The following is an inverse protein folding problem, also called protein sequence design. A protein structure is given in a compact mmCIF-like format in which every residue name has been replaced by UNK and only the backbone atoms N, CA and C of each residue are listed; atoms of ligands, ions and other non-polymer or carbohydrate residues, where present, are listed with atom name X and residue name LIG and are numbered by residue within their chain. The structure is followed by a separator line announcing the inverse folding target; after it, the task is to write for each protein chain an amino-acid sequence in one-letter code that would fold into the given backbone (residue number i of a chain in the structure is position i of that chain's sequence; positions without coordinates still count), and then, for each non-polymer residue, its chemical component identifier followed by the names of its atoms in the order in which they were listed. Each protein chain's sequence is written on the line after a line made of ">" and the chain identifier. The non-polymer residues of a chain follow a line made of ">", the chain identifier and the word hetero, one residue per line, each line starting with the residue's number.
data_IF_259460482591
#
_entry.id   IF_259460482591
#
_cell.length_a   1.000
_cell.length_b   1.000
_cell.length_c   1.000
_cell.angle_alpha   90.00
_cell.angle_beta   90.00
_cell.angle_gamma   90.00
#
_symmetry.space_group_name_H-M   'P 1'
#
loop_
_entity.id
_entity.type
_entity.pdbx_description
1 polymer ?
#
# COMPACT_ATOMS: atom_id res chain seq x y z
N UNK A 1 -11.73 2.81 29.22
CA UNK A 1 -11.74 1.87 28.27
C UNK A 1 -9.82 2.52 27.49
N UNK A 2 -9.18 1.58 26.55
CA UNK A 2 -8.07 2.04 25.90
C UNK A 2 -8.61 1.87 24.31
N UNK A 3 -8.10 2.95 24.12
CA UNK A 3 -8.39 3.08 22.46
C UNK A 3 -6.96 2.64 21.66
N UNK A 4 -7.60 1.93 20.49
CA UNK A 4 -6.19 1.76 19.47
C UNK A 4 -6.22 2.40 18.34
N UNK A 5 -5.20 3.03 18.28
CA UNK A 5 -5.35 3.79 16.68
C UNK A 5 -4.82 3.20 15.60
N UNK A 6 -5.58 3.13 14.79
CA UNK A 6 -5.02 2.09 13.66
C UNK A 6 -4.49 3.36 12.24
N UNK A 7 -3.10 3.02 11.59
CA UNK A 7 -3.28 3.62 10.19
C UNK A 7 -3.08 3.25 9.42
N UNK A 8 -3.86 3.60 8.45
CA UNK A 8 -3.83 2.84 7.07
C UNK A 8 -2.86 3.29 5.91
N UNK A 9 -1.75 3.04 5.06
CA UNK A 9 -1.11 3.18 4.46
C UNK A 9 -1.03 2.80 3.09
N UNK A 10 -1.65 3.74 1.98
CA UNK A 10 -1.06 2.58 0.77
C UNK A 10 0.20 2.86 0.56
N UNK A 11 0.56 1.65 -0.32
CA UNK A 11 1.95 1.76 -0.78
C UNK A 11 2.90 2.57 -1.48
N UNK A 12 3.24 2.99 -1.93
CA UNK A 12 4.64 4.02 -3.10
C UNK A 12 3.92 4.01 -4.26
N UNK A 13 4.04 4.24 -5.15
CA UNK A 13 4.16 4.75 -6.98
C UNK A 13 4.68 3.41 -7.23
N UNK A 14 4.32 2.74 -7.88
CA UNK A 14 5.04 1.13 -8.16
C UNK A 14 5.69 1.68 -9.98
N UNK A 15 6.47 0.64 -9.93
CA UNK A 15 7.23 0.65 -10.93
C UNK A 15 6.54 -0.40 -12.03
N UNK A 16 5.88 0.36 -12.89
CA UNK A 16 4.92 -0.06 -13.70
C UNK A 16 4.82 0.12 -15.81
N UNK A 17 5.81 0.25 -15.88
CA UNK A 17 6.26 0.36 -17.54
C UNK A 17 4.89 0.03 -18.56
N UNK A 18 4.67 -0.63 -18.69
CA UNK A 18 3.50 -1.68 -19.57
C UNK A 18 2.17 -1.54 -19.01
N UNK A 19 2.11 -0.54 -18.10
CA UNK A 19 0.47 -0.11 -17.57
C UNK A 19 -0.27 -1.48 -17.17
N UNK A 20 0.19 -2.61 -16.66
CA UNK A 20 -0.77 -3.73 -16.15
C UNK A 20 -0.95 -3.43 -15.19
N UNK A 21 -1.90 -4.34 -15.23
CA UNK A 21 -2.88 -4.17 -13.59
C UNK A 21 -2.29 -5.62 -12.95
N UNK A 22 -1.51 -5.00 -12.14
CA UNK A 22 -0.62 -6.27 -11.55
C UNK A 22 -0.55 -6.97 -10.06
N UNK A 23 -1.71 -6.02 -9.51
CA UNK A 23 -2.66 -6.36 -8.28
C UNK A 23 -1.79 -7.24 -7.53
N UNK A 24 -1.96 -9.09 -7.54
CA UNK A 24 -0.98 -9.90 -6.44
C UNK A 24 -0.46 -10.20 -7.17
N UNK A 25 0.56 -9.73 -8.38
CA UNK A 25 1.66 -10.69 -9.25
C UNK A 25 3.17 -9.88 -8.22
N UNK A 26 4.02 -10.48 -8.49
CA UNK A 26 5.29 -10.45 -7.55
C UNK A 26 5.64 -9.52 -8.41
N UNK A 27 7.08 -9.67 -8.57
CA UNK A 27 7.63 -8.46 -8.80
C UNK A 27 7.59 -6.78 -9.16
N UNK A 28 6.49 -6.37 -8.47
CA UNK A 28 6.35 -5.19 -8.94
C UNK A 28 6.83 -4.38 -7.49
N UNK A 29 7.88 -3.83 -7.87
CA UNK A 29 8.30 -2.92 -6.84
C UNK A 29 8.18 -1.68 -7.16
N UNK A 30 8.15 -0.70 -5.95
CA UNK A 30 8.38 0.67 -6.16
C UNK A 30 9.20 1.19 -7.18
N UNK A 31 8.20 2.05 -7.92
CA UNK A 31 9.64 3.38 -8.60
C UNK A 31 10.55 3.81 -7.48
N UNK A 32 11.13 4.92 -8.61
CA UNK A 32 11.77 5.85 -7.28
C UNK A 32 11.25 7.10 -7.01
N UNK A 33 9.86 7.31 -8.12
CA UNK A 33 8.80 7.93 -6.93
C UNK A 33 8.17 7.30 -5.83
N UNK A 34 8.25 6.91 -6.05
CA UNK A 34 7.13 5.61 -5.00
C UNK A 34 8.12 5.68 -3.47
N UNK A 35 9.51 5.02 -3.78
CA UNK A 35 10.51 5.35 -2.98
C UNK A 35 10.10 6.66 -1.95
N UNK A 36 10.39 7.92 -2.91
CA UNK A 36 10.53 9.48 -2.28
C UNK A 36 9.09 9.18 -1.53
N UNK A 37 7.94 8.69 -2.15
CA UNK A 37 6.81 8.89 -1.40
C UNK A 37 6.63 8.24 -0.09
N UNK A 38 7.28 6.95 -0.12
CA UNK A 38 7.54 5.61 1.14
C UNK A 38 7.95 6.78 2.30
N UNK A 39 8.95 7.34 1.78
CA UNK A 39 10.29 8.25 2.76
C UNK A 39 9.45 9.14 3.36
N UNK A 40 8.91 10.18 2.70
CA UNK A 40 8.04 11.24 2.92
C UNK A 40 7.12 11.05 4.14
N UNK A 41 6.31 9.69 3.57
CA UNK A 41 5.37 9.27 4.70
C UNK A 41 5.84 8.69 5.70
N UNK A 42 7.12 7.90 5.86
CA UNK A 42 7.79 7.33 7.50
C UNK A 42 8.01 8.41 7.78
N UNK A 43 8.88 9.84 7.07
CA UNK A 43 9.59 10.79 7.88
C UNK A 43 8.31 11.59 8.91
N UNK A 44 7.48 11.73 8.20
CA UNK A 44 5.65 12.09 8.32
C UNK A 44 5.39 11.43 9.47
N UNK A 45 5.38 10.19 9.87
CA UNK A 45 4.99 9.13 10.89
C UNK A 45 5.88 9.25 11.73
N UNK A 46 7.08 9.44 11.92
CA UNK A 46 7.96 9.74 12.78
C UNK A 46 8.44 10.97 13.60
N UNK A 47 8.17 11.59 12.70
CA UNK A 47 8.14 13.49 13.36
C UNK A 47 6.86 13.90 13.87
N UNK A 48 5.63 13.12 13.73
CA UNK A 48 4.19 13.65 14.15
C UNK A 48 4.32 12.92 15.57
N UNK A 49 3.83 13.37 17.03
CA UNK A 49 3.91 12.80 18.39
C UNK A 49 2.50 12.43 18.38
N UNK A 50 1.63 11.95 17.65
CA UNK A 50 0.62 11.34 17.95
C UNK A 50 0.70 10.09 16.84
N UNK A 51 1.80 9.64 16.10
CA UNK A 51 1.93 8.79 15.10
C UNK A 51 3.51 8.15 15.49
N UNK A 52 4.29 8.54 16.24
CA UNK A 52 5.63 8.26 16.38
C UNK A 52 5.35 7.37 17.32
N UNK A 53 4.73 7.02 18.51
CA UNK A 53 4.42 5.85 19.36
C UNK A 53 3.42 4.84 18.47
N UNK A 54 3.42 4.36 17.49
CA UNK A 54 3.13 3.16 16.83
C UNK A 54 4.18 2.01 17.27
N UNK A 55 3.27 0.77 17.58
CA UNK A 55 3.55 -0.16 18.42
C UNK A 55 3.85 -1.55 17.62
N UNK A 56 3.22 -1.52 15.99
CA UNK A 56 3.49 -2.61 15.39
C UNK A 56 2.90 -2.33 14.22
N UNK A 57 3.93 -3.10 12.85
CA UNK A 57 3.64 -2.55 11.88
C UNK A 57 3.53 -3.97 10.98
N UNK A 58 2.49 -4.05 9.78
CA UNK A 58 1.58 -4.84 9.61
C UNK A 58 2.02 -4.56 8.01
N UNK A 59 1.95 -5.68 6.87
CA UNK A 59 2.06 -5.42 5.03
C UNK A 59 1.81 -6.63 4.86
N UNK A 60 1.13 -6.28 3.60
CA UNK A 60 1.07 -7.46 2.75
C UNK A 60 2.32 -8.45 2.29
N UNK A 61 2.32 -9.57 1.97
CA UNK A 61 3.58 -9.89 1.22
C UNK A 61 3.98 -9.60 0.16
N UNK A 62 3.45 -8.52 -0.66
CA UNK A 62 4.12 -7.84 -1.79
C UNK A 62 4.76 -6.87 -1.59
N UNK A 63 5.92 -7.04 -2.81
CA UNK A 63 7.48 -6.24 -2.46
C UNK A 63 6.83 -4.62 -2.29
N UNK A 64 6.17 -3.95 -3.26
CA UNK A 64 6.06 -2.86 -2.84
C UNK A 64 5.52 -2.28 -1.68
N UNK A 65 4.42 -3.01 -0.86
CA UNK A 65 3.93 -2.86 0.45
C UNK A 65 5.17 -3.14 1.37
N UNK A 66 5.91 -4.46 1.18
CA UNK A 66 6.81 -5.00 2.04
C UNK A 66 8.36 -3.27 2.13
N UNK A 67 8.56 -2.87 0.63
CA UNK A 67 9.39 -1.49 0.70
C UNK A 67 9.18 -0.35 1.40
N UNK A 68 7.35 0.01 1.36
CA UNK A 68 7.09 0.89 2.03
C UNK A 68 6.47 0.58 3.32
N UNK A 69 6.47 -0.12 3.69
CA UNK A 69 6.67 -0.63 5.33
C UNK A 69 8.53 -0.52 5.90
N UNK A 70 9.31 -0.86 5.06
CA UNK A 70 10.57 -0.79 5.43
C UNK A 70 10.94 0.13 5.43
N UNK A 71 10.78 1.05 4.76
CA UNK A 71 10.97 2.57 4.99
C UNK A 71 10.27 2.90 5.98
N UNK A 72 9.52 3.02 6.56
CA UNK A 72 8.32 3.36 7.63
C UNK A 72 9.33 2.67 9.23
N UNK A 73 9.58 1.95 9.01
CA UNK A 73 10.71 0.69 10.23
C UNK A 73 11.67 1.68 10.58
N UNK A 74 12.54 1.87 9.12
CA UNK A 74 13.92 2.80 8.71
C UNK A 74 13.70 4.10 9.72
N UNK A 75 12.43 5.18 9.39
CA UNK A 75 12.66 6.31 10.12
C UNK A 75 11.89 6.18 11.72
N UNK A 76 11.12 5.22 12.23
CA UNK A 76 10.65 4.83 13.42
C UNK A 76 11.22 4.17 14.64
N UNK A 77 12.32 3.20 13.83
CA UNK A 77 13.03 2.67 14.83
C UNK A 77 14.41 3.80 15.56
N UNK A 78 14.59 4.61 14.87
CA UNK A 78 15.54 5.79 15.72
C UNK A 78 14.84 5.87 16.07
N UNK A 79 13.75 6.87 16.28
CA UNK A 79 13.02 7.71 17.41
C UNK A 79 12.70 6.85 18.34
N UNK A 80 12.53 5.08 18.30
CA UNK A 80 12.06 4.68 19.36
C UNK A 80 13.10 3.67 20.59
N UNK A 81 14.85 3.53 19.60
CA UNK A 81 15.97 3.91 20.35
C UNK A 81 16.21 4.52 21.29
N UNK A 82 16.23 6.31 20.77
CA UNK A 82 16.13 7.45 21.56
C UNK A 82 15.42 7.37 22.51
N UNK A 83 14.15 6.82 22.97
CA UNK A 83 13.19 6.48 24.00
C UNK A 83 13.83 5.36 24.45
N UNK A 84 14.76 4.36 24.44
CA UNK A 84 14.96 3.12 25.29
C UNK A 84 14.31 2.50 25.08
N UNK A 85 13.33 2.18 23.74
CA UNK A 85 12.08 0.90 23.36
C UNK A 85 12.76 0.17 22.07
N UNK A 86 12.59 -1.43 22.31
CA UNK A 86 12.66 -1.89 21.18
C UNK A 86 12.58 -1.92 19.87
N UNK A 87 13.36 -1.83 18.63
CA UNK A 87 12.94 -1.62 17.38
C UNK A 87 11.39 -2.55 16.97
N UNK A 88 11.02 -2.22 16.29
CA UNK A 88 9.84 -2.60 15.67
C UNK A 88 10.55 -3.54 14.43
N UNK A 89 9.70 -4.94 14.08
CA UNK A 89 10.04 -5.59 13.17
C UNK A 89 8.46 -6.01 12.36
N UNK A 90 8.87 -5.94 11.03
CA UNK A 90 7.72 -6.16 10.43
C UNK A 90 7.02 -7.95 10.41
N UNK A 91 5.87 -6.88 10.33
CA UNK A 91 5.24 -8.81 10.55
C UNK A 91 3.82 -8.45 9.09
N UNK A 92 4.55 -9.84 8.08
CA UNK A 92 3.56 -10.07 6.73
C UNK A 92 2.58 -10.44 6.67
N UNK A 93 0.85 -10.26 6.86
CA UNK A 93 0.23 -10.89 6.68
C UNK A 93 -1.02 -10.83 5.58
N UNK A 94 -0.87 -12.43 5.43
CA UNK A 94 -1.70 -12.16 3.85
C UNK A 94 -3.18 -12.22 3.86
N UNK A 95 -3.56 -11.88 5.00
CA UNK A 95 -5.39 -11.30 5.59
C UNK A 95 -5.25 -9.41 5.04
N UNK A 96 -4.63 -9.31 4.94
CA UNK A 96 -4.28 -8.06 4.35
C UNK A 96 -3.88 -7.27 2.81
N UNK A 97 -3.66 -8.89 2.41
CA UNK A 97 -3.82 -8.97 0.72
C UNK A 97 -4.55 -7.96 -0.02
N UNK A 98 -3.88 -7.66 -1.74
CA UNK A 98 -5.13 -6.46 -2.53
C UNK A 98 -5.97 -7.36 -2.94
N UNK A 99 -7.51 -7.63 -2.77
CA UNK A 99 -8.57 -7.84 -3.42
C UNK A 99 -7.90 -8.42 -5.19
N UNK A 100 -8.18 -9.67 -5.47
CA UNK A 100 -7.78 -10.24 -7.15
C UNK A 100 -8.95 -9.99 -7.52
N UNK A 101 -9.00 -9.88 -8.71
CA UNK A 101 -9.73 -9.84 -10.14
C UNK A 101 -9.37 -10.51 -11.44
N UNK A 102 -10.33 -10.60 -11.86
CA UNK A 102 -10.09 -11.39 -13.42
C UNK A 102 -9.20 -10.79 -14.64
N UNK A 103 -8.95 -9.81 -14.08
CA UNK A 103 -8.55 -8.51 -15.18
C UNK A 103 -6.66 -8.69 -14.53
N UNK A 104 -6.00 -9.26 -13.90
CA UNK A 104 -4.62 -9.06 -13.60
C UNK A 104 -3.79 -10.03 -14.79
N UNK A 105 -2.47 -9.22 -14.87
CA UNK A 105 -1.77 -8.91 -16.12
C UNK A 105 -1.98 -8.64 -17.33
N UNK A 106 -3.35 -8.40 -17.56
CA UNK A 106 -4.26 -7.61 -18.79
C UNK A 106 -3.59 -5.75 -18.59
N UNK A 107 -3.31 -5.26 -19.76
CA UNK A 107 -2.56 -3.64 -19.95
C UNK A 107 -4.27 -2.92 -19.48
N UNK A 108 -3.70 -2.27 -18.89
CA UNK A 108 -4.74 -0.99 -18.04
C UNK A 108 -5.92 -0.32 -19.12
N UNK A 109 -5.58 -0.13 -20.28
CA UNK A 109 -6.36 -0.12 -21.48
C UNK A 109 -7.55 -0.85 -22.12
N UNK A 110 -6.95 -2.22 -21.84
CA UNK A 110 -7.93 -3.78 -22.50
C UNK A 110 -8.58 -3.75 -21.11
N UNK A 111 -8.46 -3.51 -19.96
CA UNK A 111 -9.15 -3.93 -19.01
C UNK A 111 -10.59 -2.76 -19.20
N UNK A 112 -9.84 -1.11 -19.17
CA UNK A 112 -11.23 -0.62 -18.93
C UNK A 112 -12.11 -1.22 -20.36
N UNK A 113 -11.67 -1.22 -21.42
CA UNK A 113 -12.68 -1.29 -22.24
C UNK A 113 -13.48 -2.85 -22.22
N UNK A 114 -12.77 -3.34 -21.39
CA UNK A 114 -13.84 -4.79 -20.89
C UNK A 114 -14.88 -4.59 -19.84
N UNK A 115 -14.59 -3.72 -19.18
CA UNK A 115 -14.91 -2.92 -18.19
C UNK A 115 -16.27 -2.61 -18.83
N UNK A 116 -16.17 -1.60 -19.45
CA UNK A 116 -17.25 -0.72 -20.37
C UNK A 116 -17.92 -1.42 -20.74
N UNK A 117 -17.62 -2.62 -21.90
CA UNK A 117 -18.68 -3.61 -22.65
C UNK A 117 -19.51 -4.08 -21.37
N UNK A 118 -19.13 -4.40 -20.28
CA UNK A 118 -19.68 -5.48 -19.37
C UNK A 118 -20.54 -4.40 -18.29
N UNK A 119 -20.52 -3.17 -18.46
CA UNK A 119 -21.37 -2.34 -17.83
C UNK A 119 -22.22 -2.40 -18.47
N UNK A 120 -22.55 -2.17 -20.12
CA UNK A 120 -23.14 -1.13 -20.92
C UNK A 120 -24.42 -2.86 -20.95
N UNK A 121 -23.71 -4.12 -20.51
CA UNK A 121 -24.62 -5.65 -20.75
C UNK A 121 -25.50 -5.43 -19.92
N UNK A 122 -25.65 -4.97 -18.81
CA UNK A 122 -26.69 -4.89 -17.25
C UNK A 122 -27.62 -3.82 -17.38
N UNK A 123 -28.23 -3.46 -17.89
CA UNK A 123 -29.32 -1.76 -16.89
C UNK A 123 -29.74 -2.45 -15.30
N UNK A 124 -29.13 -1.92 -14.38
CA UNK A 124 -29.17 -1.69 -13.36
C UNK A 124 -28.23 -2.16 -11.92
N UNK A 125 -26.93 -2.08 -12.71
CA UNK A 125 -25.90 -2.67 -11.97
C UNK A 125 -25.39 -0.99 -11.94
N UNK A 126 -25.55 -0.38 -10.67
CA UNK A 126 -24.77 0.89 -9.64
C UNK A 126 -22.76 0.43 -9.79
N UNK A 127 -22.46 0.87 -11.23
CA UNK A 127 -21.00 0.69 -10.89
C UNK A 127 -20.41 2.08 -10.16
N UNK A 128 -19.55 1.94 -9.16
CA UNK A 128 -18.85 2.66 -8.71
C UNK A 128 -17.74 3.39 -9.78
N UNK A 129 -18.17 5.05 -9.85
CA UNK A 129 -17.12 5.60 -10.22
C UNK A 129 -16.34 6.27 -9.39
N UNK A 130 -15.17 5.87 -9.84
CA UNK A 130 -14.18 6.60 -8.88
C UNK A 130 -14.25 8.10 -8.71
N UNK A 131 -14.57 9.05 -7.97
CA UNK A 131 -14.06 10.40 -8.25
C UNK A 131 -12.53 10.77 -7.77
N UNK A 132 -11.80 11.19 -8.80
CA UNK A 132 -10.34 12.10 -8.81
C UNK A 132 -11.04 13.06 -7.98
#
# INVERSE_FOLDING_TARGET
>A
MSATTIHFVRHGKVYNPDHLLYERLPDFHLSDLGRRMAQATATYLAKNPQTNTIAAVYSSPLDRTRETAGAILDALNPVREARGEAPLTLTTDERVIEAGNEFRGKRICHAEGALWKNANRKPGTNLYKPRW
#
